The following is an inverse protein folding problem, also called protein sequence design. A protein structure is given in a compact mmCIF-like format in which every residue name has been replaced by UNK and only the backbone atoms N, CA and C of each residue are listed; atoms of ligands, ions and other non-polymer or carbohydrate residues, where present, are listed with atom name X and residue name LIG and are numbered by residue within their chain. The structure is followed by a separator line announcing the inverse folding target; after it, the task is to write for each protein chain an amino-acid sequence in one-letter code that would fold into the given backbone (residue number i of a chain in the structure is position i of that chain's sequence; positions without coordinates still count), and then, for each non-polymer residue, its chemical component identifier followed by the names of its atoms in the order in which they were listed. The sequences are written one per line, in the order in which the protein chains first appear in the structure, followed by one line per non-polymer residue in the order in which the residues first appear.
data_IF_634798175107
#
_entry.id   IF_634798175107
#
_cell.length_a   1.000
_cell.length_b   1.000
_cell.length_c   1.000
_cell.angle_alpha   90.00
_cell.angle_beta   90.00
_cell.angle_gamma   90.00
#
_symmetry.space_group_name_H-M   'P 1'
#
loop_
_entity.id
_entity.type
_entity.pdbx_description
1 polymer ?
#
# COMPACT_ATOMS: atom_id res chain seq x y z
N UNK A 1 -17.40 -1.06 -21.57
CA UNK A 1 -16.01 -0.82 -21.34
C UNK A 1 -15.98 -2.29 -20.22
N UNK A 2 -14.45 -2.60 -20.74
CA UNK A 2 -14.23 -3.65 -20.01
C UNK A 2 -13.54 -3.49 -18.52
N UNK A 3 -14.03 -4.14 -17.49
CA UNK A 3 -13.29 -4.19 -16.48
C UNK A 3 -11.28 -4.87 -16.88
N UNK A 4 -10.33 -4.39 -16.53
CA UNK A 4 -9.34 -4.99 -16.78
C UNK A 4 -8.69 -6.24 -15.81
N UNK A 5 -9.11 -6.77 -15.39
CA UNK A 5 -8.10 -8.03 -14.48
C UNK A 5 -6.87 -7.83 -14.65
N UNK A 6 -6.55 -8.14 -13.57
CA UNK A 6 -4.97 -7.61 -12.84
C UNK A 6 -4.37 -9.39 -13.61
N UNK A 7 -3.19 -8.99 -14.35
CA UNK A 7 -2.73 -10.36 -14.54
C UNK A 7 -1.84 -10.75 -13.34
N UNK A 8 -1.64 -12.11 -13.70
CA UNK A 8 -0.99 -12.64 -12.62
C UNK A 8 0.18 -12.36 -12.35
N UNK A 9 1.44 -12.07 -13.37
CA UNK A 9 2.47 -11.49 -12.75
C UNK A 9 2.03 -9.95 -12.13
N UNK A 10 1.25 -8.98 -12.25
CA UNK A 10 1.46 -7.80 -11.76
C UNK A 10 0.19 -8.35 -10.09
N UNK A 11 -0.42 -9.21 -9.84
CA UNK A 11 -0.93 -9.63 -8.94
C UNK A 11 -0.01 -9.76 -8.00
N UNK A 12 1.17 -10.74 -8.64
CA UNK A 12 2.49 -10.93 -7.33
C UNK A 12 3.16 -9.80 -6.93
N UNK A 13 3.40 -8.82 -7.87
CA UNK A 13 3.82 -7.70 -7.84
C UNK A 13 2.79 -6.55 -6.53
N UNK A 14 1.74 -6.72 -6.77
CA UNK A 14 1.26 -6.15 -5.93
C UNK A 14 0.65 -6.10 -4.38
N UNK A 15 0.98 -7.77 -4.50
CA UNK A 15 1.33 -8.67 -2.89
C UNK A 15 2.61 -8.25 -2.79
N UNK A 16 3.44 -8.06 -3.02
CA UNK A 16 4.67 -7.91 -2.54
C UNK A 16 4.77 -6.47 -2.15
N UNK A 17 4.06 -5.46 -2.75
CA UNK A 17 4.75 -4.15 -2.40
C UNK A 17 3.49 -4.21 -1.36
N UNK A 18 2.30 -4.61 -0.96
CA UNK A 18 0.85 -4.78 -0.40
C UNK A 18 1.64 -5.26 0.91
N UNK A 19 2.41 -6.21 1.26
CA UNK A 19 3.14 -6.43 1.89
C UNK A 19 4.23 -5.91 2.48
N UNK A 20 4.97 -5.31 1.86
CA UNK A 20 6.01 -4.45 1.70
C UNK A 20 5.60 -2.74 2.77
N UNK A 21 4.34 -2.59 2.56
CA UNK A 21 3.74 -1.48 3.06
C UNK A 21 2.78 -1.79 4.38
N UNK A 22 3.07 -3.14 4.40
CA UNK A 22 2.14 -3.48 5.73
C UNK A 22 3.37 -3.56 6.98
N UNK A 23 4.13 -4.17 6.28
CA UNK A 23 5.87 -4.41 7.50
C UNK A 23 6.37 -2.93 7.63
N UNK A 24 6.15 -1.89 6.69
CA UNK A 24 6.73 -0.26 7.22
C UNK A 24 5.79 -0.15 7.89
N UNK A 25 4.56 0.07 7.91
CA UNK A 25 3.66 0.13 8.99
C UNK A 25 3.88 -0.23 10.22
N UNK A 26 3.83 -1.83 10.39
CA UNK A 26 3.64 -2.33 11.94
C UNK A 26 5.11 -2.35 12.24
N UNK A 27 6.30 -2.38 11.54
CA UNK A 27 7.58 -2.98 12.25
C UNK A 27 8.53 -1.83 12.10
N UNK A 28 8.11 -1.12 11.07
CA UNK A 28 9.60 0.28 10.84
C UNK A 28 9.02 1.22 11.88
N UNK A 29 7.18 1.38 11.83
CA UNK A 29 6.82 2.88 12.12
C UNK A 29 6.07 2.31 13.53
N UNK A 30 5.72 1.07 13.86
CA UNK A 30 5.60 0.75 15.35
C UNK A 30 3.91 0.51 15.42
N UNK A 31 3.07 0.89 14.20
CA UNK A 31 1.85 0.90 14.82
C UNK A 31 0.85 -0.51 15.22
N UNK A 32 0.46 -0.45 16.11
CA UNK A 32 -0.30 -1.59 16.54
C UNK A 32 -0.49 -2.39 15.52
N UNK A 33 -1.41 -1.63 14.20
CA UNK A 33 -2.56 -2.58 13.38
C UNK A 33 -2.44 -1.33 12.25
N UNK A 34 -3.20 -1.84 11.30
CA UNK A 34 -3.30 -1.12 9.97
C UNK A 34 -4.32 0.04 10.09
N UNK A 35 -5.43 -0.24 11.32
CA UNK A 35 -6.32 0.48 11.80
C UNK A 35 -5.84 1.47 12.29
N UNK A 36 -5.03 1.38 13.16
CA UNK A 36 -4.38 2.80 14.21
C UNK A 36 -3.24 3.21 12.92
N UNK A 37 -2.59 3.00 12.11
CA UNK A 37 -1.87 4.04 11.13
C UNK A 37 -3.55 4.95 10.26
N UNK A 38 -4.29 4.44 10.11
CA UNK A 38 -5.59 4.44 9.30
C UNK A 38 -5.80 5.35 9.80
N UNK A 39 -6.22 5.96 11.31
CA UNK A 39 -6.72 7.02 11.90
C UNK A 39 -5.88 8.19 11.75
N UNK A 40 -4.21 7.91 11.61
CA UNK A 40 -3.62 9.12 11.71
C UNK A 40 -3.80 9.57 10.21
N UNK A 41 -3.82 8.61 9.20
CA UNK A 41 -4.01 9.39 7.37
C UNK A 41 -5.06 8.86 6.95
N UNK A 42 -6.21 9.30 7.79
CA UNK A 42 -6.97 8.83 7.07
C UNK A 42 -7.25 9.62 5.77
N UNK A 43 -7.07 10.82 5.29
CA UNK A 43 -7.03 11.76 4.48
C UNK A 43 -6.26 11.82 3.40
N UNK A 44 -4.77 10.68 3.24
CA UNK A 44 -4.16 10.32 2.74
C UNK A 44 -4.54 9.23 1.87
N UNK A 45 -5.16 7.82 2.83
CA UNK A 45 -5.83 6.84 2.25
C UNK A 45 -6.61 6.57 3.34
N UNK A 46 -8.08 5.83 2.57
CA UNK A 46 -8.82 5.15 3.11
C UNK A 46 -8.79 4.01 3.68
N UNK A 47 -9.77 3.23 5.37
CA UNK A 47 -9.07 2.55 5.51
C UNK A 47 -9.51 0.70 4.82
N UNK A 48 -10.45 1.26 3.75
CA UNK A 48 -10.46 -0.26 3.04
C UNK A 48 -9.73 -0.03 1.74
N UNK A 49 -9.45 1.39 1.45
CA UNK A 49 -8.21 0.94 0.31
C UNK A 49 -7.11 -0.17 0.41
N UNK A 50 -6.21 0.83 2.03
CA UNK A 50 -5.49 0.54 2.84
C UNK A 50 -5.25 -0.87 2.24
N UNK A 51 -6.59 -1.52 2.85
CA UNK A 51 -6.40 -3.19 3.29
C UNK A 51 -6.20 -4.07 1.68
N UNK A 52 -7.30 -3.83 0.65
CA UNK A 52 -7.11 -4.08 -0.09
C UNK A 52 -5.89 -4.07 -0.87
N UNK A 53 -4.90 -2.90 -0.66
CA UNK A 53 -3.68 -2.61 -1.13
C UNK A 53 -2.45 -3.45 -0.27
N UNK A 54 -2.78 -3.79 0.55
CA UNK A 54 -2.22 -4.70 1.84
C UNK A 54 -2.31 -6.28 1.53
N UNK A 55 -3.61 -6.50 0.83
CA UNK A 55 -3.65 -7.70 0.22
C UNK A 55 -3.42 -8.12 -1.05
N UNK A 56 -3.20 -7.34 -1.40
CA UNK A 56 -2.73 -7.25 -3.08
C UNK A 56 -4.26 -7.37 -4.27
N UNK A 57 -5.03 -7.04 -3.45
CA UNK A 57 -6.13 -7.25 -4.08
C UNK A 57 -6.88 -6.09 -5.33
N UNK A 58 -6.15 -5.03 -5.10
CA UNK A 58 -6.40 -3.77 -6.06
C UNK A 58 -4.68 -2.93 -6.58
N UNK A 59 -5.25 -2.99 -7.69
CA UNK A 59 -4.68 -2.31 -8.84
C UNK A 59 -3.98 -0.62 -7.31
N UNK A 60 -2.90 -0.12 -7.47
CA UNK A 60 -2.36 0.92 -6.79
C UNK A 60 -2.36 2.50 -7.71
N UNK A 61 -3.12 3.60 -7.41
CA UNK A 61 -2.94 4.49 -8.40
C UNK A 61 -1.77 5.66 -7.46
N UNK A 62 -1.06 6.15 -8.53
CA UNK A 62 0.44 6.73 -8.26
C UNK A 62 0.31 7.82 -7.61
N UNK A 63 -1.01 8.64 -7.38
CA UNK A 63 -1.23 8.99 -6.68
C UNK A 63 -1.45 9.02 -5.35
N UNK A 64 -1.79 7.10 -5.26
CA UNK A 64 -2.05 6.44 -3.83
C UNK A 64 -0.75 6.14 -3.21
N UNK A 65 0.06 5.63 -4.05
CA UNK A 65 1.79 5.80 -3.80
C UNK A 65 2.14 6.95 -3.06
N UNK A 66 2.41 7.88 -3.72
CA UNK A 66 3.05 9.02 -3.70
C UNK A 66 2.29 9.72 -1.94
N UNK A 67 0.93 9.55 -2.05
CA UNK A 67 0.16 9.80 -0.21
C UNK A 67 0.73 8.30 0.80
N UNK A 68 1.26 7.65 -0.16
CA UNK A 68 1.48 6.39 1.41
C UNK A 68 3.15 7.05 1.67
N UNK A 69 3.34 7.17 0.79
CA UNK A 69 5.43 7.72 0.83
C UNK A 69 5.27 8.85 1.11
N UNK A 70 5.07 9.61 1.63
CA UNK A 70 4.62 10.34 2.12
C UNK A 70 4.29 10.64 3.68
N UNK A 71 3.34 9.57 3.97
CA UNK A 71 2.40 9.66 5.40
C UNK A 71 3.76 8.93 6.06
N UNK A 72 4.48 7.70 5.39
CA UNK A 72 5.34 6.92 6.11
C UNK A 72 6.63 7.53 5.62
N UNK A 73 6.53 8.54 5.69
CA UNK A 73 8.15 9.35 5.48
C UNK A 73 8.76 8.24 4.75
N UNK A 74 8.66 7.21 3.43
CA UNK A 74 9.88 6.35 2.73
C UNK A 74 10.16 7.10 1.83
N UNK A 75 11.29 7.15 0.85
CA UNK A 75 11.07 7.36 -0.84
C UNK A 75 10.23 6.75 -1.35
N UNK A 76 9.74 6.86 -2.59
CA UNK A 76 8.77 5.62 -3.18
C UNK A 76 9.85 4.79 -4.05
N UNK A 77 11.08 5.25 -3.95
CA UNK A 77 12.17 4.07 -4.32
C UNK A 77 12.43 2.95 -3.23
N UNK A 78 12.14 3.31 -2.35
CA UNK A 78 12.45 1.88 -1.40
C UNK A 78 11.08 1.67 -0.99
N UNK A 79 9.77 1.86 -1.60
CA UNK A 79 8.71 1.35 -1.76
C UNK A 79 8.72 0.07 -2.67
N UNK A 80 9.25 0.60 -4.25
CA UNK A 80 9.12 -0.40 -5.20
C UNK A 80 10.51 -0.84 -5.30
N UNK A 81 11.40 -0.57 -4.50
CA UNK A 81 12.54 -1.40 -5.00
C UNK A 81 12.78 -3.54 -4.67
N UNK A 82 13.36 -3.77 -5.62
CA UNK A 82 13.52 -5.44 -6.00
C UNK A 82 11.78 -5.63 -6.50
N UNK A 83 10.88 -5.23 -6.69
CA UNK A 83 9.80 -5.72 -7.04
C UNK A 83 9.58 -6.15 -8.08
#
# INVERSE_FOLDING_TARGET
MVTKKINRADRRTLEALGKRIETIILKEKGYKSLDAFSLDFHEEIAKPTLYQLCDGKRDMKLSTLFGLSRALDVPISDLLKDL
#
